data_IF_111427287444
#
_entry.id   IF_111427287444
#
_cell.length_a   1.000
_cell.length_b   1.000
_cell.length_c   1.000
_cell.angle_alpha   90.00
_cell.angle_beta   90.00
_cell.angle_gamma   90.00
#
_symmetry.space_group_name_H-M   'P 1'
#
loop_
_entity.id
_entity.type
_entity.pdbx_description
1 polymer ?
#
# COMPACT_ATOMS: atom_id res chain seq x y z
N UNK A 1 27.46 6.81 -20.22
CA UNK A 1 28.06 5.42 -19.33
C UNK A 1 27.62 5.13 -18.37
N UNK A 2 26.95 3.68 -19.03
CA UNK A 2 25.65 3.06 -18.45
C UNK A 2 26.64 1.73 -17.52
N UNK A 3 26.30 2.36 -16.07
CA UNK A 3 26.89 1.48 -15.25
C UNK A 3 25.16 0.36 -14.43
N UNK A 4 25.36 -0.78 -15.54
CA UNK A 4 24.39 -1.72 -14.79
C UNK A 4 25.75 -3.24 -14.49
N UNK A 5 26.10 -3.37 -12.59
CA UNK A 5 27.16 -4.01 -12.38
C UNK A 5 26.29 -4.89 -11.18
N UNK A 6 26.80 -6.27 -11.49
CA UNK A 6 26.55 -7.46 -10.96
C UNK A 6 26.26 -7.77 -9.65
N UNK A 7 25.24 -8.58 -8.97
CA UNK A 7 25.12 -8.77 -7.86
C UNK A 7 26.31 -8.83 -6.23
N UNK A 8 27.41 -9.21 -6.37
CA UNK A 8 28.62 -9.84 -5.87
C UNK A 8 29.41 -8.25 -5.60
N UNK A 9 28.54 -7.32 -6.14
CA UNK A 9 29.85 -5.75 -5.50
C UNK A 9 28.78 -5.33 -4.40
N UNK A 10 27.60 -5.94 -4.18
CA UNK A 10 26.96 -4.88 -2.98
C UNK A 10 27.66 -5.04 -1.63
N UNK A 11 28.31 -6.25 -1.25
CA UNK A 11 29.12 -6.51 -0.26
C UNK A 11 30.50 -5.82 -0.64
N UNK A 12 31.02 -5.10 -1.74
CA UNK A 12 32.43 -4.58 -1.87
C UNK A 12 32.23 -3.40 -1.08
N UNK A 13 33.40 -3.42 -0.10
CA UNK A 13 33.55 -1.88 1.19
C UNK A 13 33.34 -0.54 0.50
N UNK A 14 33.93 -0.89 -0.32
CA UNK A 14 34.01 0.60 -1.25
C UNK A 14 32.17 0.94 -2.09
N UNK A 15 31.59 0.29 -1.98
CA UNK A 15 30.33 0.51 -2.47
C UNK A 15 29.74 1.08 -1.51
N UNK A 16 29.57 -0.13 -0.39
CA UNK A 16 28.85 0.42 1.44
C UNK A 16 29.60 2.23 1.45
N UNK A 17 30.93 2.22 0.94
CA UNK A 17 31.23 3.52 1.43
C UNK A 17 30.89 4.81 0.45
N UNK A 18 30.42 4.07 -0.90
CA UNK A 18 30.05 5.39 -1.71
C UNK A 18 28.54 5.57 -1.35
N UNK A 19 27.72 4.19 -1.35
CA UNK A 19 26.60 4.37 -0.91
C UNK A 19 26.33 5.22 0.71
N UNK A 20 26.58 4.81 1.60
CA UNK A 20 26.80 6.07 2.84
C UNK A 20 27.40 7.38 2.31
N UNK A 21 28.52 7.66 1.28
CA UNK A 21 28.24 8.84 1.30
C UNK A 21 27.56 9.62 0.43
N UNK A 22 27.09 8.94 -0.30
CA UNK A 22 25.67 9.31 -1.00
C UNK A 22 24.36 9.66 -0.27
N UNK A 23 24.19 8.62 0.38
CA UNK A 23 22.97 8.86 1.22
C UNK A 23 23.36 9.40 2.52
N UNK A 24 24.31 9.74 2.95
CA UNK A 24 24.97 11.11 3.75
C UNK A 24 24.65 12.28 3.10
N UNK A 25 25.15 12.15 1.48
CA UNK A 25 25.01 13.36 1.19
C UNK A 25 23.09 13.81 0.50
N UNK A 26 22.72 12.74 0.51
CA UNK A 26 21.29 12.92 0.41
C UNK A 26 20.03 13.08 1.74
N UNK A 27 20.71 12.29 2.65
CA UNK A 27 20.13 12.65 4.07
C UNK A 27 20.24 13.62 4.84
N UNK A 28 22.04 14.37 4.43
CA UNK A 28 22.43 15.61 4.96
C UNK A 28 21.39 16.85 4.46
N UNK A 29 20.25 17.04 4.61
CA UNK A 29 19.78 18.13 4.30
C UNK A 29 19.81 19.28 3.24
N UNK A 30 19.96 18.67 1.73
CA UNK A 30 20.29 19.30 0.67
C UNK A 30 19.02 18.61 -0.50
N UNK A 31 18.50 17.19 -0.34
CA UNK A 31 18.29 16.94 -1.32
C UNK A 31 16.27 16.89 -1.17
N UNK A 32 15.79 16.76 -0.50
CA UNK A 32 14.44 16.68 0.25
C UNK A 32 14.17 18.49 -0.06
N UNK A 33 13.65 19.03 -0.80
CA UNK A 33 13.03 20.23 -1.07
C UNK A 33 12.43 20.45 0.33
N UNK A 34 12.97 22.08 0.67
CA UNK A 34 12.48 22.58 1.80
C UNK A 34 11.02 22.58 2.39
N UNK A 35 10.09 22.98 1.21
CA UNK A 35 8.64 22.26 1.57
C UNK A 35 8.71 20.50 1.67
N UNK A 36 9.31 19.86 2.02
CA UNK A 36 8.74 18.16 2.45
C UNK A 36 9.52 18.41 3.52
N UNK A 37 10.22 19.53 4.39
CA UNK A 37 11.06 18.85 5.97
C UNK A 37 10.51 19.31 6.59
N UNK A 38 9.11 20.55 6.19
CA UNK A 38 8.35 20.83 7.24
C UNK A 38 7.03 20.35 7.13
N UNK A 39 6.81 19.15 6.86
CA UNK A 39 5.48 18.47 6.57
C UNK A 39 5.40 17.50 7.55
N UNK A 40 4.13 17.32 8.79
CA UNK A 40 3.62 17.16 9.42
C UNK A 40 3.95 15.19 9.20
N UNK A 41 4.24 15.20 8.30
CA UNK A 41 4.10 13.78 7.32
C UNK A 41 5.04 12.94 7.05
N UNK A 42 5.08 11.43 7.28
CA UNK A 42 6.47 11.14 6.32
C UNK A 42 6.61 10.72 4.66
N UNK A 43 7.86 10.58 4.15
CA UNK A 43 8.09 10.48 3.07
C UNK A 43 7.96 9.39 2.67
N UNK A 44 7.62 9.08 1.46
CA UNK A 44 7.59 7.44 1.34
C UNK A 44 8.12 7.31 -0.22
N UNK A 45 8.60 5.74 -0.23
CA UNK A 45 8.50 5.24 -1.75
C UNK A 45 6.72 5.22 -2.01
N UNK A 46 6.24 5.09 -2.67
CA UNK A 46 5.14 4.43 -3.57
C UNK A 46 5.16 3.84 -4.51
N UNK A 47 4.18 2.88 -4.81
CA UNK A 47 4.58 2.11 -6.38
C UNK A 47 3.28 1.19 -6.67
N UNK A 48 3.10 0.87 -7.56
CA UNK A 48 1.94 0.68 -8.80
C UNK A 48 1.47 1.86 -9.63
N UNK A 49 1.03 1.47 -10.74
CA UNK A 49 0.38 2.62 -11.78
C UNK A 49 -0.99 2.66 -11.14
N UNK A 50 -1.76 1.46 -10.61
CA UNK A 50 -3.13 1.51 -10.22
C UNK A 50 -3.12 2.69 -9.15
N UNK A 51 -2.15 2.55 -8.31
CA UNK A 51 -1.90 3.97 -7.15
C UNK A 51 -2.29 5.08 -7.31
N UNK A 52 -0.59 5.08 -8.26
CA UNK A 52 -0.74 6.37 -8.67
C UNK A 52 -1.87 7.28 -9.16
N UNK A 53 -3.19 6.06 -10.53
CA UNK A 53 -4.34 6.84 -10.92
C UNK A 53 -5.20 7.24 -9.67
N UNK A 54 -5.07 6.06 -8.57
CA UNK A 54 -6.18 6.61 -7.30
C UNK A 54 -5.70 8.00 -6.52
N UNK A 55 -4.41 7.90 -6.65
CA UNK A 55 -3.48 9.12 -6.17
C UNK A 55 -4.61 10.60 -6.73
N UNK A 56 -4.23 10.26 -8.25
CA UNK A 56 -4.61 11.51 -8.64
C UNK A 56 -5.96 11.77 -8.65
N UNK A 57 -7.09 10.83 -8.70
CA UNK A 57 -8.34 10.76 -8.29
C UNK A 57 -8.67 11.33 -6.79
N UNK A 58 -7.74 10.90 -6.12
CA UNK A 58 -8.13 11.19 -4.43
C UNK A 58 -7.74 12.79 -4.48
N UNK A 59 -6.68 13.25 -5.34
CA UNK A 59 -6.44 14.98 -4.89
C UNK A 59 -7.16 15.62 -5.50
N UNK A 60 -7.75 15.06 -7.41
CA UNK A 60 -9.40 15.93 -7.73
C UNK A 60 -10.55 15.78 -6.84
N UNK A 61 -10.60 14.72 -5.83
CA UNK A 61 -11.74 14.73 -5.08
C UNK A 61 -11.43 15.27 -3.67
N UNK A 62 -10.33 16.54 -3.86
CA UNK A 62 -9.80 17.44 -2.54
C UNK A 62 -9.19 16.77 -1.98
N UNK A 63 -8.55 15.86 -1.78
CA UNK A 63 -7.36 15.11 -0.74
C UNK A 63 -5.77 15.29 -0.84
N UNK A 64 -5.49 16.16 0.44
CA UNK A 64 -4.12 16.55 0.86
C UNK A 64 -3.20 15.38 0.32
N UNK A 65 -2.44 14.81 -0.67
CA UNK A 65 -1.26 14.03 -1.13
C UNK A 65 -0.60 14.84 -2.04
N UNK A 66 0.96 15.28 -1.72
CA UNK A 66 1.69 15.74 -2.62
C UNK A 66 2.81 14.70 -2.71
N UNK A 67 3.25 14.52 -4.52
CA UNK A 67 4.22 13.47 -4.63
C UNK A 67 5.56 15.04 -5.13
N UNK A 68 6.97 14.72 -4.85
CA UNK A 68 7.68 14.81 -5.19
C UNK A 68 8.38 14.69 -6.29
N UNK A 69 8.61 13.59 -6.43
CA UNK A 69 8.84 12.94 -7.70
C UNK A 69 8.64 11.32 -8.11
N UNK A 70 8.97 11.48 -9.41
CA UNK A 70 8.52 10.21 -10.30
C UNK A 70 9.71 8.86 -10.79
N UNK A 71 9.71 7.87 -10.69
CA UNK A 71 10.59 7.04 -11.08
C UNK A 71 9.99 5.85 -12.35
N UNK A 72 9.71 6.47 -13.57
CA UNK A 72 9.23 5.81 -15.20
C UNK A 72 10.74 4.74 -15.04
N UNK A 73 10.25 3.03 -16.14
CA UNK A 73 11.24 2.70 -16.82
C UNK A 73 10.69 3.29 -17.95
N UNK A 74 12.19 3.26 -18.65
CA UNK A 74 12.48 3.98 -20.25
C UNK A 74 11.55 2.99 -21.76
N UNK A 75 10.98 1.60 -20.86
CA UNK A 75 9.68 0.71 -21.48
C UNK A 75 8.46 1.41 -21.55
N UNK A 76 7.97 2.45 -20.79
CA UNK A 76 6.77 2.44 -20.12
C UNK A 76 5.85 2.87 -21.52
N UNK A 77 4.65 2.63 -21.61
CA UNK A 77 3.60 3.36 -22.51
C UNK A 77 3.52 5.07 -22.14
N UNK A 78 3.14 5.85 -23.19
CA UNK A 78 3.05 7.36 -23.35
C UNK A 78 1.49 7.41 -22.16
N UNK A 79 0.53 6.07 -22.09
CA UNK A 79 -0.22 6.56 -21.21
C UNK A 79 0.01 6.74 -19.49
N UNK A 80 1.35 5.93 -19.16
CA UNK A 80 2.04 6.21 -18.32
C UNK A 80 2.71 7.13 -18.28
N UNK A 81 3.52 7.69 -18.83
CA UNK A 81 4.13 9.11 -18.88
C UNK A 81 3.28 10.28 -18.61
N UNK A 82 1.66 10.68 -19.65
CA UNK A 82 1.20 11.50 -19.27
C UNK A 82 1.16 11.10 -17.99
N UNK A 83 -0.11 10.34 -17.20
CA UNK A 83 -0.27 9.94 -15.73
C UNK A 83 0.69 10.92 -15.04
N UNK A 84 1.77 10.36 -15.01
CA UNK A 84 2.85 10.83 -14.30
C UNK A 84 3.34 12.01 -14.72
N UNK A 85 3.18 13.14 -15.55
CA UNK A 85 3.15 14.51 -15.83
C UNK A 85 2.13 15.26 -15.10
N UNK A 86 0.83 14.42 -15.19
CA UNK A 86 -0.07 14.72 -14.52
C UNK A 86 0.00 14.74 -12.59
N UNK A 87 1.04 14.13 -11.65
CA UNK A 87 1.04 14.01 -10.93
C UNK A 87 2.05 15.15 -10.28
N UNK A 88 3.16 15.03 -11.41
CA UNK A 88 4.30 15.75 -10.65
C UNK A 88 5.32 16.34 -12.20
N UNK A 89 6.22 17.47 -11.74
CA UNK A 89 7.09 17.90 -12.73
C UNK A 89 8.29 17.03 -12.71
N UNK A 90 8.73 16.32 -11.67
CA UNK A 90 10.24 15.83 -11.50
C UNK A 90 9.73 14.29 -12.06
N UNK A 91 10.22 14.37 -13.05
CA UNK A 91 10.47 12.63 -13.73
C UNK A 91 11.59 12.26 -13.99
N UNK A 92 11.82 11.08 -13.44
CA UNK A 92 12.95 10.53 -13.81
C UNK A 92 12.52 9.33 -14.66
N UNK A 93 13.70 9.01 -15.95
CA UNK A 93 13.66 7.90 -16.50
C UNK A 93 14.55 6.95 -16.39
N UNK A 94 14.87 5.69 -16.10
CA UNK A 94 15.82 4.97 -15.98
C UNK A 94 15.38 3.22 -16.42
N UNK A 95 16.29 3.14 -16.99
CA UNK A 95 16.68 1.58 -18.10
C UNK A 95 15.57 0.53 -16.78
N UNK A 96 15.05 -0.50 -17.51
CA UNK A 96 14.09 -1.57 -16.24
C UNK A 96 14.94 -2.50 -15.42
N UNK A 97 15.89 -2.71 -16.12
CA UNK A 97 17.04 -3.61 -15.14
C UNK A 97 17.41 -3.03 -14.07
N UNK A 98 17.88 -1.97 -13.91
CA UNK A 98 18.25 -0.79 -13.20
C UNK A 98 17.01 -0.46 -12.15
N UNK A 99 15.92 -0.49 -12.38
CA UNK A 99 14.75 -0.30 -11.28
C UNK A 99 14.41 -1.61 -11.06
N UNK A 100 14.58 -2.71 -11.43
CA UNK A 100 14.26 -3.71 -10.91
C UNK A 100 15.66 -4.70 -9.97
N UNK A 101 17.08 -4.20 -10.14
CA UNK A 101 18.14 -4.54 -9.16
C UNK A 101 17.83 -3.33 -7.97
N UNK A 102 17.15 -2.44 -8.34
CA UNK A 102 17.40 -2.01 -7.24
C UNK A 102 15.92 -1.86 -6.20
N UNK A 103 15.18 -2.45 -6.82
CA UNK A 103 13.21 -1.40 -5.82
C UNK A 103 12.94 -3.50 -6.13
N UNK A 104 13.59 -4.36 -6.54
CA UNK A 104 12.57 -5.94 -6.65
C UNK A 104 12.11 -6.08 -5.42
N UNK A 105 13.08 -5.64 -4.29
CA UNK A 105 12.19 -6.24 -2.63
C UNK A 105 10.55 -5.30 -2.30
N UNK A 106 10.56 -4.40 -3.17
CA UNK A 106 9.19 -3.77 -2.92
C UNK A 106 7.95 -3.95 -3.71
N UNK A 107 8.66 -5.34 -4.84
CA UNK A 107 7.55 -6.14 -5.40
C UNK A 107 7.28 -5.05 -6.28
N UNK A 108 7.97 -4.35 -7.39
CA UNK A 108 7.92 -3.51 -8.04
C UNK A 108 8.52 -4.37 -9.73
N UNK A 109 8.44 -5.60 -9.68
CA UNK A 109 8.78 -6.57 -10.51
C UNK A 109 7.89 -6.63 -12.36
N UNK A 110 6.31 -5.93 -11.85
CA UNK A 110 5.33 -6.00 -13.15
C UNK A 110 5.82 -4.87 -14.19
N UNK A 111 5.50 -5.41 -15.54
CA UNK A 111 5.73 -4.45 -16.68
C UNK A 111 5.37 -3.15 -16.52
N UNK A 112 4.31 -2.40 -16.12
CA UNK A 112 3.90 -1.18 -15.22
C UNK A 112 3.78 -0.90 -14.23
N UNK A 113 5.25 -1.10 -13.15
CA UNK A 113 5.62 -0.56 -12.37
C UNK A 113 6.16 1.12 -12.46
N UNK A 114 5.57 1.53 -11.87
CA UNK A 114 6.10 2.96 -11.17
C UNK A 114 6.16 3.15 -9.87
N UNK A 115 7.59 3.89 -9.51
CA UNK A 115 7.52 4.38 -8.18
C UNK A 115 7.49 5.57 -8.07
N UNK A 116 6.91 6.06 -6.49
CA UNK A 116 7.17 7.74 -6.66
C UNK A 116 7.24 7.78 -5.28
N UNK A 117 8.09 9.05 -4.97
CA UNK A 117 8.00 9.70 -3.57
C UNK A 117 6.70 10.62 -3.25
N UNK A 118 6.56 10.30 -2.20
CA UNK A 118 4.55 10.83 -1.60
C UNK A 118 4.85 11.41 -0.43
N UNK A 119 4.68 12.39 0.33
CA UNK A 119 4.34 12.86 1.55
C UNK A 119 3.12 12.21 1.81
N UNK A 120 2.97 11.95 2.88
CA UNK A 120 1.80 10.90 3.17
C UNK A 120 1.60 9.99 3.88
N UNK A 121 0.71 9.63 4.95
CA UNK A 121 -0.52 10.47 5.57
C UNK A 121 -0.14 11.55 6.63
N UNK A 122 -0.87 12.79 5.51
CA UNK A 122 -0.63 14.52 6.74
C UNK A 122 -1.89 13.83 7.64
N UNK A 123 -1.59 13.88 9.17
CA UNK A 123 -2.21 14.15 10.57
C UNK A 123 -3.56 15.03 10.02
N UNK A 124 -4.83 14.37 10.17
CA UNK A 124 -5.72 15.79 10.70
C UNK A 124 -6.26 15.62 12.14
N UNK A 125 -6.94 16.36 12.34
CA UNK A 125 -7.67 17.05 13.74
C UNK A 125 -8.45 16.20 14.25
N UNK A 126 -8.52 15.30 15.27
CA UNK A 126 -9.45 14.09 15.28
C UNK A 126 -10.96 14.79 15.96
N UNK A 127 -11.33 16.29 15.63
CA UNK A 127 -12.57 16.49 16.08
C UNK A 127 -13.11 16.75 14.54
N UNK A 128 -12.54 16.49 13.38
CA UNK A 128 -13.12 16.52 12.10
C UNK A 128 -12.83 15.23 11.79
N UNK A 129 -13.09 13.67 12.30
CA UNK A 129 -13.29 12.66 11.91
C UNK A 129 -14.82 12.68 12.07
N UNK A 130 -15.22 11.58 10.78
CA UNK A 130 -16.54 11.46 10.56
C UNK A 130 -16.74 9.57 10.97
N UNK A 131 -18.00 9.71 11.90
CA UNK A 131 -18.24 8.11 11.92
C UNK A 131 -19.11 7.57 11.23
N UNK A 132 -18.78 5.93 11.37
CA UNK A 132 -18.26 5.55 11.91
C UNK A 132 -16.37 5.65 11.82
N UNK A 133 -15.76 5.54 12.95
CA UNK A 133 -14.40 5.86 13.39
C UNK A 133 -13.85 4.07 13.00
N UNK A 134 -12.91 3.94 12.15
CA UNK A 134 -11.94 2.64 12.43
C UNK A 134 -10.68 2.78 13.33
N UNK A 135 -10.39 2.09 14.39
CA UNK A 135 -9.34 2.83 14.83
C UNK A 135 -8.52 1.28 14.83
N UNK A 136 -7.53 1.75 14.80
CA UNK A 136 -5.80 0.84 14.23
C UNK A 136 -4.82 0.83 15.62
N UNK A 137 -4.91 -0.06 16.27
CA UNK A 137 -3.72 -0.12 17.47
C UNK A 137 -3.21 -1.07 17.29
N UNK A 138 -1.62 -1.79 17.09
CA UNK A 138 -0.70 -2.48 17.38
C UNK A 138 -0.72 -3.16 15.98
N UNK A 139 -1.57 -2.85 15.12
CA UNK A 139 -0.92 -3.31 14.10
C UNK A 139 0.57 -3.19 13.20
N UNK A 140 1.52 -4.11 13.08
CA UNK A 140 2.71 -4.19 12.70
C UNK A 140 3.54 -4.32 11.17
N UNK A 141 2.15 -5.21 10.51
CA UNK A 141 1.83 -5.63 9.35
C UNK A 141 1.17 -4.86 8.19
N UNK A 142 1.74 -3.89 7.56
CA UNK A 142 1.35 -3.25 6.28
C UNK A 142 0.65 -3.92 5.40
N UNK A 143 0.39 -5.40 5.34
CA UNK A 143 -0.94 -5.40 4.51
C UNK A 143 -1.74 -5.68 4.91
N UNK A 144 -1.76 -6.07 6.49
CA UNK A 144 -3.03 -6.26 7.26
C UNK A 144 -3.90 -4.63 6.78
N UNK A 145 -2.81 -4.04 7.48
CA UNK A 145 -3.06 -2.76 7.41
C UNK A 145 -4.00 -1.95 5.61
N UNK A 146 -3.44 -2.58 4.83
CA UNK A 146 -3.88 -2.20 3.73
C UNK A 146 -5.41 -2.69 3.29
N UNK A 147 -5.14 -4.36 3.33
CA UNK A 147 -6.28 -4.93 3.47
C UNK A 147 -7.36 -4.91 4.47
N UNK A 148 -7.64 -3.83 5.57
CA UNK A 148 -8.27 -3.74 6.15
C UNK A 148 -8.96 -2.29 5.94
N UNK A 149 -8.19 -1.59 5.30
CA UNK A 149 -8.64 0.28 4.88
C UNK A 149 -8.77 -0.17 3.46
N UNK A 150 -9.27 -1.19 2.56
CA UNK A 150 -9.45 -1.78 0.82
C UNK A 150 -11.10 -1.97 1.66
N UNK A 151 -11.26 -2.66 2.62
CA UNK A 151 -12.47 -3.54 3.45
C UNK A 151 -13.00 -1.84 3.98
N UNK A 152 -12.59 -0.83 4.88
CA UNK A 152 -13.45 0.18 5.43
C UNK A 152 -13.91 0.86 4.56
N UNK A 153 -12.78 1.51 3.39
CA UNK A 153 -13.37 2.22 2.00
C UNK A 153 -14.86 1.38 1.39
N UNK A 154 -14.97 0.33 0.78
CA UNK A 154 -15.95 -0.53 0.21
C UNK A 154 -16.99 -0.48 0.77
N UNK A 155 -16.76 0.04 2.44
CA UNK A 155 -18.04 -0.32 3.65
C UNK A 155 -18.44 1.08 3.68
N UNK A 156 -18.05 2.25 3.10
CA UNK A 156 -18.18 3.54 3.57
C UNK A 156 -17.49 4.63 4.63
N UNK A 157 -16.74 3.80 5.52
CA UNK A 157 -15.58 3.73 6.41
C UNK A 157 -14.49 4.36 6.17
N UNK A 158 -14.64 5.83 6.01
CA UNK A 158 -13.38 6.50 5.48
C UNK A 158 -12.56 7.42 6.63
N UNK A 159 -13.00 7.25 8.04
CA UNK A 159 -12.29 7.99 9.41
C UNK A 159 -11.23 7.10 9.81
N UNK A 160 -9.95 6.93 9.94
CA UNK A 160 -8.67 5.80 10.47
C UNK A 160 -8.29 7.01 11.22
N UNK A 161 -8.45 6.18 12.87
CA UNK A 161 -7.37 6.52 14.06
C UNK A 161 -6.76 5.41 14.05
N UNK A 162 -5.20 6.10 13.87
CA UNK A 162 -4.12 4.96 14.03
C UNK A 162 -3.05 5.24 15.56
N UNK A 163 -2.65 4.00 15.63
CA UNK A 163 -1.65 4.43 16.44
C UNK A 163 -0.46 4.55 15.73
N UNK A 164 0.93 4.93 16.56
CA UNK A 164 2.46 5.40 16.23
C UNK A 164 2.60 4.05 15.03
N UNK A 165 2.94 2.98 15.62
CA UNK A 165 3.09 1.57 15.02
C UNK A 165 2.09 1.35 13.28
N UNK A 166 0.86 1.95 13.48
CA UNK A 166 -0.01 1.37 12.62
C UNK A 166 0.82 2.86 11.36
N UNK A 167 0.96 3.60 12.18
CA UNK A 167 1.25 5.26 11.39
C UNK A 167 2.48 4.97 10.70
N UNK A 168 3.47 4.12 11.31
CA UNK A 168 4.51 3.92 10.68
C UNK A 168 4.39 2.98 9.57
N UNK A 169 3.55 1.95 9.45
CA UNK A 169 3.33 0.75 8.36
C UNK A 169 2.65 1.39 7.36
N UNK A 170 1.84 2.81 7.16
CA UNK A 170 0.98 3.10 6.35
C UNK A 170 1.83 4.06 5.26
N UNK A 171 3.18 2.57 4.35
CA UNK A 171 4.02 2.92 4.15
C UNK A 171 3.03 2.40 2.01
N UNK A 172 4.04 2.41 0.93
CA UNK A 172 3.79 1.64 -0.25
C UNK A 172 3.27 0.50 -0.47
N UNK A 173 3.55 -0.32 0.91
CA UNK A 173 3.25 -2.04 0.36
C UNK A 173 1.48 -1.67 0.99
N UNK A 174 1.49 -0.88 2.25
CA UNK A 174 0.03 -0.75 2.94
C UNK A 174 -1.29 -0.19 1.45
N UNK A 175 0.05 0.68 0.69
CA UNK A 175 -0.97 1.46 -0.53
C UNK A 175 -1.22 0.73 -1.58
N UNK A 176 -0.20 -0.16 -1.66
CA UNK A 176 -0.72 -1.52 -2.72
C UNK A 176 -1.99 -2.50 -2.70
N UNK A 177 -1.68 -2.58 -1.20
CA UNK A 177 -2.58 -3.73 -0.83
C UNK A 177 -3.79 -3.27 -0.68
N UNK A 178 -3.98 -2.31 -0.43
CA UNK A 178 -5.35 -1.24 -0.46
C UNK A 178 -5.94 -0.96 -1.96
N UNK A 179 -5.15 -1.43 -2.86
CA UNK A 179 -5.11 -0.93 -3.82
C UNK A 179 -5.19 0.84 -4.45
N UNK A 180 -4.39 1.62 -3.64
CA UNK A 180 -4.53 3.22 -3.65
C UNK A 180 -5.89 3.67 -2.90
N UNK A 181 -6.39 2.64 -2.43
CA UNK A 181 -7.75 3.21 -1.63
C UNK A 181 -6.95 3.71 -0.05
N UNK A 182 -5.88 3.30 0.20
CA UNK A 182 -5.40 4.21 1.42
C UNK A 182 -5.95 6.11 1.27
N UNK A 183 -5.07 6.29 -0.13
CA UNK A 183 -5.18 7.72 0.12
C UNK A 183 -6.84 8.59 -0.30
N UNK A 184 -7.63 7.94 -0.05
CA UNK A 184 -9.26 8.65 0.15
C UNK A 184 -9.27 8.35 1.58
N UNK A 185 -8.81 8.01 2.35
CA UNK A 185 -9.14 7.88 4.14
C UNK A 185 -8.09 8.95 4.67
N UNK A 186 -9.39 9.42 5.39
CA UNK A 186 -8.94 10.71 6.53
C UNK A 186 -8.28 10.35 7.56
N UNK A 187 -7.08 10.43 7.94
CA UNK A 187 -5.84 9.63 8.93
C UNK A 187 -5.45 10.86 10.10
N UNK A 188 -6.14 10.06 11.28
CA UNK A 188 -5.87 10.52 12.75
C UNK A 188 -4.82 9.68 13.14
N UNK A 189 -3.44 10.62 14.03
CA UNK A 189 -2.85 9.85 14.71
C UNK A 189 -3.53 10.23 16.29
N UNK A 190 -3.64 8.86 17.05
CA UNK A 190 -4.21 8.38 17.96
C UNK A 190 -2.72 8.65 18.98
N UNK A 191 -2.34 9.52 19.52
CA UNK A 191 -1.32 10.08 20.73
C UNK A 191 -1.37 10.60 21.68
N UNK A 192 -1.24 10.20 23.09
CA UNK A 192 -1.21 8.68 23.69
C UNK A 192 -3.09 8.54 22.92
N UNK A 193 -3.03 7.03 22.60
CA UNK A 193 -4.48 6.53 22.44
C UNK A 193 -5.59 6.66 23.10
N UNK A 194 -5.43 6.22 24.51
CA UNK A 194 -5.95 6.59 25.48
C UNK A 194 -6.77 7.58 25.42
N UNK A 195 -6.23 8.97 25.06
CA UNK A 195 -7.00 10.15 24.56
C UNK A 195 -7.58 10.69 24.11
N UNK A 196 -7.38 9.64 22.67
CA UNK A 196 -7.93 10.05 21.37
C UNK A 196 -9.31 8.89 21.90
N UNK A 197 -9.07 7.85 22.46
CA UNK A 197 -10.61 7.36 22.57
C UNK A 197 -11.38 7.99 23.75
N UNK A 198 -11.07 8.62 24.48
CA UNK A 198 -11.70 9.71 25.67
C UNK A 198 -11.93 10.58 25.06
N UNK A 199 -11.79 11.15 23.78
CA UNK A 199 -12.70 12.23 22.90
C UNK A 199 -12.90 11.51 22.45
N UNK A 200 -12.98 10.69 21.24
CA UNK A 200 -14.22 10.28 20.94
C UNK A 200 -15.68 9.58 21.87
N UNK A 201 -15.64 9.30 22.84
CA UNK A 201 -16.34 8.99 23.63
C UNK A 201 -16.83 9.97 24.31
N UNK A 202 -16.26 11.05 24.30
CA UNK A 202 -16.68 12.49 24.90
C UNK A 202 -17.92 13.25 24.12
N UNK A 203 -17.01 12.65 22.16
CA UNK A 203 -18.64 12.98 21.29
C UNK A 203 -19.73 12.01 21.46
N UNK A 204 -19.61 11.30 22.36
CA UNK A 204 -21.31 10.16 22.11
C UNK A 204 -20.76 8.88 21.40
N UNK A 205 -19.88 8.61 21.09
CA UNK A 205 -19.16 7.52 20.35
C UNK A 205 -18.76 5.86 21.52
N UNK A 206 -20.04 5.21 20.78
CA UNK A 206 -19.56 3.94 21.35
C UNK A 206 -18.92 3.27 21.06
N UNK A 207 -18.06 2.69 22.10
CA UNK A 207 -16.59 2.11 21.05
C UNK A 207 -16.58 0.74 21.16
N UNK A 208 -16.44 0.08 20.11
CA UNK A 208 -16.30 -1.54 20.13
C UNK A 208 -15.14 -2.30 19.78
N UNK A 209 -14.16 -2.72 20.42
CA UNK A 209 -13.13 -3.62 19.72
C UNK A 209 -13.37 -5.32 19.61
N UNK A 210 -12.38 -4.93 18.60
CA UNK A 210 -11.86 -6.49 18.34
C UNK A 210 -10.66 -7.12 18.62
N UNK A 211 -10.49 -8.07 19.63
CA UNK A 211 -9.05 -8.85 19.71
C UNK A 211 -9.20 -10.06 19.72
N UNK A 212 -7.48 -10.22 18.99
CA UNK A 212 -7.69 -11.82 18.63
C UNK A 212 -6.60 -12.65 19.75
N UNK A 213 -6.48 -11.95 21.10
CA UNK A 213 -5.82 -12.57 22.07
C UNK A 213 -6.95 -13.32 23.29
N UNK A 214 -8.16 -13.69 22.92
CA UNK A 214 -8.86 -13.97 23.75
C UNK A 214 -9.67 -15.85 23.11
N UNK A 215 -9.97 -16.88 23.83
CA UNK A 215 -10.64 -17.83 23.73
C UNK A 215 -11.77 -17.50 23.48
N UNK A 216 -12.40 -16.81 24.23
CA UNK A 216 -13.69 -16.64 24.36
C UNK A 216 -14.19 -15.47 24.25
N UNK A 217 -15.45 -14.99 23.61
CA UNK A 217 -16.03 -13.90 23.92
C UNK A 217 -16.27 -13.03 25.36
N UNK A 218 -15.42 -11.84 25.80
CA UNK A 218 -15.35 -11.16 26.72
C UNK A 218 -16.61 -10.41 26.95
N UNK A 219 -17.52 -10.44 28.00
CA UNK A 219 -18.58 -9.98 28.22
C UNK A 219 -18.77 -8.25 28.49
N UNK A 220 -19.13 -7.60 27.61
CA UNK A 220 -19.27 -6.39 27.86
C UNK A 220 -19.16 -5.60 28.66
N UNK A 221 -18.25 -5.05 29.19
CA UNK A 221 -17.40 -4.21 30.56
C UNK A 221 -17.09 -3.09 30.18
N UNK A 222 -18.01 -1.93 31.53
CA UNK A 222 -17.68 -0.42 31.56
C UNK A 222 -15.68 -0.56 31.56
N UNK A 223 -15.67 0.06 30.62
CA UNK A 223 -14.04 0.56 30.60
C UNK A 223 -14.08 1.78 31.99
N UNK A 224 -13.28 0.79 33.28
CA UNK A 224 -12.94 1.72 34.74
C UNK A 224 -13.44 0.67 35.79
N UNK A 225 -13.60 -0.55 35.34
CA UNK A 225 -13.67 -1.47 36.04
C UNK A 225 -12.25 -2.27 36.58
N UNK A 226 -11.16 -1.20 37.66
CA UNK A 226 -9.96 -1.75 37.96
C UNK A 226 -9.42 -2.66 38.35
N UNK A 227 -10.03 -3.88 38.65
CA UNK A 227 -10.08 -4.88 38.91
C UNK A 227 -9.49 -6.13 37.73
N UNK A 228 -9.93 -5.70 36.72
CA UNK A 228 -9.48 -6.21 35.79
C UNK A 228 -8.68 -4.98 34.27
N UNK A 229 -7.32 -4.83 34.97
CA UNK A 229 -6.50 -4.04 34.01
C UNK A 229 -5.86 -4.90 32.22
N UNK A 230 -6.78 -6.01 32.02
CA UNK A 230 -6.62 -6.55 31.04
C UNK A 230 -7.25 -6.82 29.91
N UNK A 231 -8.91 -6.49 30.14
CA UNK A 231 -9.99 -6.72 29.40
C UNK A 231 -10.21 -5.08 28.88
N UNK A 232 -10.52 -5.18 27.38
CA UNK A 232 -11.00 -3.98 26.40
C UNK A 232 -11.58 -4.84 25.44
N UNK A 233 -12.92 -5.63 25.35
CA UNK A 233 -12.62 -6.69 23.78
C UNK A 233 -14.37 -6.70 24.12
N UNK A 234 -14.49 -6.32 22.95
CA UNK A 234 -15.92 -6.94 22.39
C UNK A 234 -15.88 -8.02 21.52
N UNK A 235 -15.48 -9.17 21.32
CA UNK A 235 -15.27 -10.06 20.46
C UNK A 235 -16.90 -10.54 20.18
N UNK A 236 -16.92 -10.04 18.48
CA UNK A 236 -17.72 -10.26 17.17
C UNK A 236 -17.35 -11.60 16.98
N UNK A 237 -17.83 -13.16 17.65
CA UNK A 237 -16.66 -14.22 16.89
C UNK A 237 -17.39 -14.58 15.32
N UNK A 238 -16.47 -13.44 14.29
CA UNK A 238 -15.94 -13.86 13.18
C UNK A 238 -14.59 -14.46 12.82
N UNK A 239 -15.00 -15.83 12.49
CA UNK A 239 -13.69 -16.02 12.20
C UNK A 239 -12.73 -15.02 11.24
N UNK A 240 -11.60 -14.76 11.37
CA UNK A 240 -10.79 -13.51 10.58
C UNK A 240 -10.12 -14.22 9.94
N UNK A 241 -9.52 -15.05 9.70
CA UNK A 241 -8.63 -16.10 9.05
C UNK A 241 -8.63 -16.22 7.72
N UNK A 242 -10.22 -16.59 7.24
CA UNK A 242 -10.39 -17.07 5.72
C UNK A 242 -12.24 -16.26 5.55
N UNK A 243 -12.85 -16.15 6.53
CA UNK A 243 -14.17 -15.76 5.45
C UNK A 243 -13.92 -14.22 5.32
N UNK A 244 -13.30 -12.93 5.64
CA UNK A 244 -13.17 -11.49 5.34
C UNK A 244 -12.06 -11.73 4.09
N UNK A 245 -11.00 -12.88 3.61
CA UNK A 245 -10.78 -12.78 2.53
C UNK A 245 -11.35 -13.44 1.58
N UNK A 246 -12.20 -14.65 2.29
CA UNK A 246 -13.16 -15.09 0.77
C UNK A 246 -14.56 -14.02 0.32
N UNK A 247 -14.69 -13.43 1.48
CA UNK A 247 -15.53 -11.98 0.87
C UNK A 247 -14.92 -11.39 -0.22
N UNK A 248 -13.70 -10.79 0.21
CA UNK A 248 -12.57 -10.05 -0.69
C UNK A 248 -12.70 -10.75 -2.13
N UNK A 249 -12.35 -12.59 -2.16
CA UNK A 249 -11.79 -13.18 -2.72
C UNK A 249 -13.77 -13.33 -3.40
N UNK A 250 -14.53 -13.16 -3.26
CA UNK A 250 -16.36 -13.55 -3.68
C UNK A 250 -16.57 -12.02 -4.48
N UNK A 251 -15.99 -10.68 -3.95
CA UNK A 251 -15.95 -9.69 -4.36
C UNK A 251 -15.05 -9.35 -5.54
N UNK A 252 -14.20 -9.89 -5.98
CA UNK A 252 -13.19 -10.18 -6.66
C UNK A 252 -13.57 -10.61 -8.25
N UNK A 253 -14.56 -11.82 -7.83
CA UNK A 253 -14.56 -12.39 -8.81
C UNK A 253 -16.18 -12.55 -9.26
N UNK A 254 -17.42 -11.82 -8.47
CA UNK A 254 -18.92 -11.63 -8.69
C UNK A 254 -18.62 -9.96 -8.71
N UNK A 255 -18.26 -9.73 -9.58
CA UNK A 255 -18.83 -8.55 -10.58
C UNK A 255 -19.79 -8.75 -11.33
N UNK A 256 -21.04 -8.89 -11.20
CA UNK A 256 -22.26 -9.20 -11.67
C UNK A 256 -23.09 -8.32 -11.00
N UNK A 257 -22.85 -6.83 -11.19
CA UNK A 257 -23.95 -5.92 -10.58
C UNK A 257 -25.41 -6.23 -10.98
N UNK A 258 -26.57 -6.73 -10.46
CA UNK A 258 -27.92 -6.49 -11.02
C UNK A 258 -28.66 -6.22 -9.57
N UNK A 259 -28.86 -4.94 -10.13
CA UNK A 259 -30.56 -4.68 -9.09
C UNK A 259 -30.89 -4.72 -7.43
N UNK A 260 -29.77 -2.78 -7.60
CA UNK A 260 -30.53 -2.42 -6.28
C UNK A 260 -30.27 -0.99 -6.42
N UNK A 261 -31.33 -0.15 -6.62
CA UNK A 261 -31.29 1.05 -6.99
C UNK A 261 -30.92 1.84 -6.03
N UNK A 262 -29.79 2.28 -6.04
CA UNK A 262 -28.83 3.41 -5.62
C UNK A 262 -28.53 4.44 -6.18
N UNK A 263 -28.66 5.88 -6.57
CA UNK A 263 -27.77 6.11 -7.33
C UNK A 263 -26.59 6.37 -6.94
N UNK A 264 -25.47 5.31 -7.61
CA UNK A 264 -24.25 5.36 -7.41
C UNK A 264 -23.97 6.27 -8.23
N UNK A 265 -22.67 6.64 -8.18
CA UNK A 265 -21.52 7.85 -8.45
C UNK A 265 -21.10 7.26 -9.70
N UNK A 266 -20.68 8.21 -11.20
CA UNK A 266 -20.11 7.76 -12.47
C UNK A 266 -19.29 6.11 -12.52
N UNK A 267 -19.85 5.42 -13.18
CA UNK A 267 -19.68 3.99 -13.35
C UNK A 267 -18.26 4.18 -14.55
N UNK A 268 -17.18 3.85 -13.16
CA UNK A 268 -15.79 3.86 -14.69
C UNK A 268 -15.83 2.60 -15.65
N UNK A 269 -15.71 2.97 -16.83
CA UNK A 269 -15.90 1.25 -17.72
C UNK A 269 -14.51 0.40 -17.34
N UNK A 270 -14.98 -0.66 -16.50
CA UNK A 270 -13.49 -1.64 -16.81
C UNK A 270 -14.02 -3.19 -17.46
N UNK A 271 -12.83 -2.52 -18.50
CA UNK A 271 -13.11 -4.17 -19.42
C UNK A 271 -12.08 -4.82 -18.82
N UNK A 272 -12.26 -6.08 -18.16
CA UNK A 272 -11.16 -7.67 -17.66
C UNK A 272 -11.02 -7.70 -19.05
N UNK A 273 -9.45 -8.17 -19.17
CA UNK A 273 -9.06 -8.97 -20.26
C UNK A 273 -8.04 -9.99 -19.07
N UNK A 274 -8.32 -10.73 -19.06
CA UNK A 274 -7.11 -12.16 -18.86
C UNK A 274 -6.28 -12.55 -17.68
N UNK A 275 -6.96 -13.25 -16.51
CA UNK A 275 -6.40 -13.73 -15.31
C UNK A 275 -6.99 -15.62 -15.53
N UNK A 276 -5.82 -15.94 -15.91
CA UNK A 276 -5.66 -17.70 -16.47
C UNK A 276 -5.65 -17.97 -15.11
N UNK A 277 -6.18 -18.86 -14.99
CA UNK A 277 -6.44 -19.92 -13.99
C UNK A 277 -5.04 -20.86 -13.43
N UNK A 278 -5.15 -20.48 -11.90
CA UNK A 278 -4.20 -21.43 -11.31
C UNK A 278 -4.77 -22.77 -11.03
N UNK A 279 -4.28 -23.80 -11.67
CA UNK A 279 -4.96 -25.03 -11.12
C UNK A 279 -3.75 -26.18 -10.44
N UNK A 280 -4.36 -25.98 -9.55
CA UNK A 280 -3.33 -27.08 -8.58
C UNK A 280 -2.95 -28.55 -9.30
N UNK A 281 -1.98 -28.85 -8.96
CA UNK A 281 -1.45 -30.40 -9.51
C UNK A 281 -0.47 -30.71 -8.33
N UNK A 282 -1.07 -31.63 -7.45
CA UNK A 282 -0.26 -32.51 -6.58
C UNK A 282 -0.30 -33.62 -7.42
N UNK A 283 0.95 -34.11 -8.02
CA UNK A 283 1.01 -35.65 -7.56
C UNK A 283 2.62 -36.01 -8.47
N UNK A 284 3.16 -36.81 -7.63
CA UNK A 284 4.79 -37.74 -8.31
C UNK A 284 4.48 -38.62 -9.09
N UNK A 285 4.97 -38.50 -10.36
CA UNK A 285 6.29 -39.77 -10.37
C UNK A 285 7.14 -39.20 -11.56
N UNK A 286 8.38 -40.22 -10.86
CA UNK A 286 9.44 -40.26 -11.85
C UNK A 286 9.60 -40.62 -13.52
N UNK A 287 9.96 -39.90 -14.44
CA UNK A 287 10.82 -40.04 -15.72
C UNK A 287 12.33 -39.68 -15.54
N UNK A 288 13.00 -40.53 -16.29
CA UNK A 288 14.02 -40.37 -16.38
C UNK A 288 14.88 -39.49 -17.46
N UNK A 289 15.92 -39.63 -18.09
CA UNK A 289 16.32 -38.47 -18.63
C UNK A 289 17.31 -38.78 -20.45
N UNK A 290 16.29 -38.77 -21.09
CA UNK A 290 16.40 -39.07 -22.79
C UNK A 290 17.45 -37.60 -23.44
N UNK A 291 18.72 -37.66 -23.62
CA UNK A 291 19.16 -36.71 -25.00
C UNK A 291 18.63 -36.24 -25.95
N UNK A 292 18.95 -35.36 -26.17
CA UNK A 292 19.26 -34.83 -27.20
C UNK A 292 18.94 -33.28 -27.93
N UNK A 293 19.91 -32.71 -28.50
CA UNK A 293 20.39 -31.58 -29.61
C UNK A 293 20.40 -30.00 -29.47
N UNK A 294 21.90 -29.51 -29.15
CA UNK A 294 22.53 -28.61 -29.88
C UNK A 294 21.22 -28.06 -30.39
N UNK A 295 20.97 -26.50 -30.83
CA UNK A 295 21.37 -25.58 -32.07
C UNK A 295 21.66 -24.20 -31.68
N UNK A 296 22.28 -23.89 -31.97
CA UNK A 296 23.05 -22.90 -32.20
C UNK A 296 21.88 -20.96 -31.95
N UNK A 297 22.83 -20.16 -31.80
CA UNK A 297 21.85 -18.45 -32.30
C UNK A 297 21.96 -18.09 -33.62
N UNK A 298 21.06 -17.51 -33.85
CA UNK A 298 20.58 -16.71 -35.59
C UNK A 298 21.02 -15.35 -34.51
N UNK A 299 21.61 -14.85 -35.01
CA UNK A 299 22.26 -13.43 -35.60
C UNK A 299 21.36 -12.81 -36.55
N UNK A 300 20.95 -11.96 -36.65
CA UNK A 300 19.95 -11.43 -37.88
C UNK A 300 20.47 -10.30 -37.50
N UNK A 301 21.85 -9.15 -38.32
CA UNK A 301 21.58 -8.08 -38.51
C UNK A 301 20.56 -7.26 -39.67
N UNK A 302 19.91 -6.08 -39.43
CA UNK A 302 19.03 -5.44 -40.33
C UNK A 302 19.92 -4.07 -40.36
N UNK A 303 20.49 -3.72 -42.19
CA UNK A 303 20.62 -2.48 -42.56
C UNK A 303 19.52 -1.49 -42.61
N UNK A 304 20.45 -0.31 -42.62
CA UNK A 304 19.75 0.94 -42.51
C UNK A 304 18.86 1.43 -43.24
#
# INVERSE_FOLDING_TARGET
MVMYRHRDRRNHPEFERQTRQIVGQVLTDKVLPASFRKMPCPVRVHYSWDCLRRLLDAREAGREVKVDSILLSSDVDDELKRLAGQCCEHIFIADRALIEAEFAFEGTTQRRSVNYVVAYPIPQPLDLARLPVLVLDGLGAAQNIGQILRTAFHLGVTSVLASRSVWNNLGGRACRVSMGWLYFMDLFLGEPMSDALKQLRQRGCRIYCAEDHFAEAVKPHEPGDRTSAKSLAMCAKVPLSWSIMELCLQMQTSCKCQAVGLDCWPRAPWSVQGVHSFERRSDLRAFTPGRVSERGPCIGHLPL
#
